data_IF_479937870169
#
_entry.id   IF_479937870169
#
_cell.length_a   1.000
_cell.length_b   1.000
_cell.length_c   1.000
_cell.angle_alpha   90.00
_cell.angle_beta   90.00
_cell.angle_gamma   90.00
#
_symmetry.space_group_name_H-M   'P 1'
#
loop_
_entity.id
_entity.type
_entity.pdbx_description
1 polymer ?
#
# COMPACT_ATOMS: atom_id res chain seq x y z
N UNK A 1 35.49 -27.71 14.94
CA UNK A 1 35.90 -27.65 14.08
C UNK A 1 34.65 -28.15 12.27
N UNK A 2 34.27 -28.03 11.53
CA UNK A 2 34.19 -27.06 10.66
C UNK A 2 32.90 -26.62 9.70
N UNK A 3 32.18 -25.33 9.71
CA UNK A 3 32.78 -24.19 8.44
C UNK A 3 31.52 -24.51 7.15
N UNK A 4 30.63 -23.82 7.25
CA UNK A 4 29.46 -22.93 6.22
C UNK A 4 29.61 -23.53 4.92
N UNK A 5 28.42 -22.73 4.63
CA UNK A 5 27.93 -22.19 3.07
C UNK A 5 26.49 -22.16 3.14
N UNK A 6 26.27 -20.31 2.98
CA UNK A 6 25.12 -20.09 2.74
C UNK A 6 23.83 -20.23 1.62
N UNK A 7 23.15 -20.79 1.33
CA UNK A 7 21.78 -19.71 0.33
C UNK A 7 21.93 -19.91 -1.43
N UNK A 8 21.35 -20.53 -1.69
CA UNK A 8 20.50 -19.87 -3.54
C UNK A 8 19.36 -19.24 -2.88
N UNK A 9 18.81 -18.31 -3.62
CA UNK A 9 17.81 -17.24 -3.66
C UNK A 9 16.98 -17.08 -5.16
N UNK A 10 15.69 -17.14 -4.98
CA UNK A 10 14.72 -16.72 -5.84
C UNK A 10 14.16 -17.76 -6.94
N UNK A 11 12.75 -17.83 -7.43
CA UNK A 11 12.18 -16.47 -8.28
C UNK A 11 10.68 -17.11 -8.38
N UNK A 12 10.05 -16.30 -7.77
CA UNK A 12 8.54 -16.28 -8.30
C UNK A 12 8.35 -16.17 -9.79
N UNK A 13 7.32 -17.35 -9.92
CA UNK A 13 7.05 -17.45 -11.39
C UNK A 13 5.03 -17.39 -11.34
N UNK A 14 3.97 -16.41 -11.05
CA UNK A 14 2.26 -16.10 -11.22
C UNK A 14 2.21 -17.30 -12.68
N UNK A 15 1.71 -18.29 -11.87
CA UNK A 15 1.49 -19.00 -12.90
C UNK A 15 -0.40 -18.61 -13.84
N UNK A 16 -0.07 -18.42 -15.15
CA UNK A 16 -0.87 -17.91 -15.67
C UNK A 16 -2.71 -18.64 -15.42
N UNK A 17 -3.69 -17.60 -16.02
CA UNK A 17 -5.01 -17.97 -15.57
C UNK A 17 -6.00 -18.90 -16.38
N UNK A 18 -5.10 -19.14 -17.88
CA UNK A 18 -6.12 -19.73 -18.61
C UNK A 18 -5.68 -21.60 -18.79
N UNK A 19 -5.06 -22.32 -17.60
CA UNK A 19 -5.13 -23.40 -17.95
C UNK A 19 -5.62 -24.32 -17.27
N UNK A 20 -7.42 -23.66 -17.48
CA UNK A 20 -8.19 -25.00 -16.17
C UNK A 20 -8.21 -26.12 -17.03
N UNK A 21 -8.29 -27.08 -17.99
CA UNK A 21 -8.43 -28.45 -18.41
C UNK A 21 -7.85 -29.65 -17.89
N UNK A 22 -7.14 -29.65 -17.18
CA UNK A 22 -6.22 -30.90 -17.00
C UNK A 22 -5.21 -31.07 -15.98
N UNK A 23 -5.94 -30.91 -14.61
CA UNK A 23 -5.40 -31.39 -13.20
C UNK A 23 -6.05 -32.40 -12.71
N UNK A 24 -6.59 -33.62 -13.03
CA UNK A 24 -7.38 -34.23 -12.83
C UNK A 24 -6.14 -35.62 -12.58
N UNK A 25 -4.88 -35.58 -12.76
CA UNK A 25 -3.99 -36.77 -12.75
C UNK A 25 -2.72 -36.66 -11.87
N UNK A 26 -2.70 -35.75 -10.87
CA UNK A 26 -1.44 -35.70 -9.91
C UNK A 26 -1.77 -36.59 -8.48
N UNK A 27 -0.69 -37.09 -8.38
CA UNK A 27 -0.67 -38.07 -6.79
C UNK A 27 -0.38 -37.65 -6.04
N UNK A 28 -1.57 -37.02 -5.35
CA UNK A 28 -1.87 -36.50 -4.14
C UNK A 28 -2.82 -34.99 -3.62
N UNK A 29 -3.21 -34.90 -5.24
CA UNK A 29 -4.74 -33.80 -4.85
C UNK A 29 -6.29 -34.35 -4.71
N UNK A 30 -6.80 -34.53 -3.73
CA UNK A 30 -7.91 -34.89 -3.49
C UNK A 30 -8.89 -34.07 -3.69
N UNK A 31 -9.39 -34.16 -4.92
CA UNK A 31 -10.63 -32.67 -5.30
C UNK A 31 -11.70 -32.55 -3.73
N UNK A 32 -11.71 -31.81 -3.31
CA UNK A 32 -13.26 -31.77 -2.78
C UNK A 32 -14.58 -31.79 -3.45
N UNK A 33 -15.07 -32.95 -3.27
CA UNK A 33 -16.16 -32.52 -4.15
C UNK A 33 -17.38 -31.58 -3.84
N UNK A 34 -17.97 -31.16 -4.83
CA UNK A 34 -19.14 -29.90 -4.90
C UNK A 34 -20.26 -30.25 -3.89
N UNK A 35 -20.60 -29.89 -2.82
CA UNK A 35 -21.12 -30.29 -1.92
C UNK A 35 -20.98 -29.94 -0.83
N UNK A 36 -20.03 -29.42 -0.30
CA UNK A 36 -19.48 -29.18 0.98
C UNK A 36 -20.08 -27.90 1.70
N UNK A 37 -21.38 -28.24 1.88
CA UNK A 37 -21.74 -27.22 2.98
C UNK A 37 -21.20 -27.33 4.29
N UNK A 38 -20.71 -26.30 5.19
CA UNK A 38 -20.12 -26.73 6.80
C UNK A 38 -21.51 -27.06 7.30
N UNK A 39 -21.47 -28.61 8.43
CA UNK A 39 -22.15 -29.12 9.06
C UNK A 39 -22.63 -28.06 10.35
N UNK A 40 -24.08 -27.84 9.89
CA UNK A 40 -24.83 -27.04 10.88
C UNK A 40 -24.70 -27.91 11.97
N UNK A 41 -24.10 -27.19 13.37
CA UNK A 41 -24.61 -27.44 15.08
C UNK A 41 -25.64 -27.81 14.88
N UNK A 42 -25.98 -29.09 15.65
CA UNK A 42 -26.91 -29.71 15.91
C UNK A 42 -26.45 -30.28 17.08
N UNK A 43 -26.88 -29.32 18.29
CA UNK A 43 -26.92 -29.85 19.88
C UNK A 43 -28.33 -29.86 20.36
N UNK A 44 -28.66 -31.08 20.77
CA UNK A 44 -29.62 -31.36 21.05
C UNK A 44 -30.47 -30.49 22.31
N UNK A 45 -31.96 -30.80 21.72
CA UNK A 45 -32.79 -30.16 22.66
C UNK A 45 -32.89 -30.65 24.40
N UNK A 46 -32.36 -29.33 25.12
CA UNK A 46 -32.53 -29.31 26.17
C UNK A 46 -34.00 -28.08 26.40
N UNK A 47 -34.85 -28.41 27.25
CA UNK A 47 -35.85 -27.52 27.57
C UNK A 47 -35.52 -26.79 29.05
N UNK A 48 -35.27 -25.53 28.54
CA UNK A 48 -35.39 -24.47 29.97
C UNK A 48 -36.00 -23.02 29.53
N UNK A 49 -37.16 -22.29 29.78
CA UNK A 49 -37.94 -21.39 29.61
C UNK A 49 -37.27 -20.53 30.78
N UNK A 50 -36.20 -19.82 30.14
CA UNK A 50 -35.50 -18.43 30.85
C UNK A 50 -35.79 -16.90 29.43
N UNK A 51 -36.46 -15.88 30.43
CA UNK A 51 -36.91 -15.22 29.79
C UNK A 51 -35.59 -14.24 28.82
N UNK A 52 -36.27 -13.46 27.89
CA UNK A 52 -35.49 -12.71 27.16
C UNK A 52 -33.95 -11.75 27.75
N UNK A 53 -33.29 -11.64 28.39
CA UNK A 53 -32.48 -10.76 29.35
C UNK A 53 -32.42 -10.01 28.25
N UNK A 54 -32.72 -8.67 28.26
CA UNK A 54 -32.85 -7.35 27.72
C UNK A 54 -31.46 -7.46 27.34
N UNK A 55 -30.07 -7.32 26.78
CA UNK A 55 -28.93 -6.82 26.94
C UNK A 55 -28.76 -5.29 27.40
N UNK A 56 -28.33 -5.04 28.49
CA UNK A 56 -27.50 -3.47 28.62
C UNK A 56 -27.02 -2.84 27.56
N UNK A 57 -27.48 -1.83 26.54
CA UNK A 57 -27.04 -0.73 26.14
C UNK A 57 -25.12 -1.25 26.70
N UNK A 58 -24.08 -1.67 25.50
CA UNK A 58 -22.98 -1.10 25.98
C UNK A 58 -22.67 -0.25 25.96
N UNK A 59 -22.27 -0.13 27.08
CA UNK A 59 -21.21 1.63 26.94
C UNK A 59 -20.05 1.86 25.37
N UNK A 60 -20.33 2.70 24.90
CA UNK A 60 -20.20 2.76 23.81
C UNK A 60 -18.62 2.76 23.79
N UNK A 61 -18.02 1.65 23.60
CA UNK A 61 -16.43 1.71 23.10
C UNK A 61 -15.80 2.50 22.16
N UNK A 62 -15.69 3.46 22.28
CA UNK A 62 -15.25 4.04 21.37
C UNK A 62 -14.56 3.83 20.16
N UNK A 63 -14.81 3.91 18.71
CA UNK A 63 -14.00 2.64 17.72
C UNK A 63 -12.51 2.87 18.11
N UNK A 64 -12.06 1.59 18.51
CA UNK A 64 -10.44 1.82 18.09
C UNK A 64 -10.05 2.33 16.77
N UNK A 65 -9.01 3.57 16.68
CA UNK A 65 -8.64 4.11 15.70
C UNK A 65 -7.99 3.05 15.20
N UNK A 66 -8.29 2.83 13.67
CA UNK A 66 -7.69 1.90 12.71
C UNK A 66 -6.80 2.84 12.37
N UNK A 67 -5.70 2.00 13.08
CA UNK A 67 -4.27 2.41 12.35
C UNK A 67 -3.59 1.32 11.17
N UNK A 68 -3.74 2.31 10.17
CA UNK A 68 -3.14 1.85 8.89
C UNK A 68 -1.30 0.73 9.23
N UNK A 69 -1.24 -0.36 8.80
CA UNK A 69 -0.01 -1.43 8.92
C UNK A 69 0.87 -0.30 8.51
N UNK A 70 2.52 -0.70 8.88
CA UNK A 70 3.56 0.59 8.63
C UNK A 70 3.70 0.53 7.27
N UNK A 71 4.16 0.90 6.43
CA UNK A 71 4.21 0.73 4.76
C UNK A 71 2.95 0.94 4.12
N UNK A 72 2.02 0.76 5.01
CA UNK A 72 0.80 0.58 3.80
C UNK A 72 0.65 2.11 3.28
N UNK A 73 1.02 3.52 4.25
CA UNK A 73 0.41 4.43 3.62
C UNK A 73 1.32 5.22 3.06
N UNK A 74 2.72 4.85 2.68
CA UNK A 74 3.84 4.95 2.04
C UNK A 74 3.93 4.17 0.89
N UNK A 75 2.99 3.25 0.29
CA UNK A 75 2.77 2.64 -0.88
C UNK A 75 1.84 3.28 -1.54
N UNK A 76 0.53 4.18 -0.88
CA UNK A 76 -0.45 4.49 -1.56
C UNK A 76 0.09 6.18 -1.52
N UNK A 77 0.67 7.06 -0.88
CA UNK A 77 2.17 8.14 -1.34
C UNK A 77 2.21 7.84 -2.48
N UNK A 78 3.12 6.67 -3.09
CA UNK A 78 4.22 6.33 -3.81
C UNK A 78 3.72 6.32 -5.23
N UNK A 79 1.90 5.34 -4.87
CA UNK A 79 1.39 5.29 -6.18
C UNK A 79 0.65 6.46 -6.54
N UNK A 80 0.23 7.23 -5.73
CA UNK A 80 -0.52 8.73 -6.10
C UNK A 80 0.77 9.89 -6.81
N UNK A 81 2.02 10.53 -5.77
CA UNK A 81 2.99 10.70 -6.64
C UNK A 81 3.72 10.57 -7.63
N UNK A 82 3.51 9.33 -7.80
CA UNK A 82 4.21 8.37 -9.29
C UNK A 82 2.55 8.76 -10.61
N UNK A 83 1.51 8.66 -10.17
CA UNK A 83 0.55 9.35 -10.90
C UNK A 83 0.44 10.87 -11.35
N UNK A 84 0.31 11.16 -10.55
CA UNK A 84 0.36 12.90 -10.71
C UNK A 84 1.52 13.74 -10.88
N UNK A 85 1.48 14.41 -11.65
CA UNK A 85 2.92 15.23 -12.30
C UNK A 85 2.19 16.87 -11.41
N UNK A 86 2.60 16.81 -9.88
CA UNK A 86 2.50 17.99 -9.26
C UNK A 86 3.69 18.35 -8.91
N UNK A 87 3.87 19.54 -8.56
CA UNK A 87 5.41 20.28 -7.80
C UNK A 87 5.21 19.66 -5.73
N UNK A 88 5.96 18.98 -5.87
CA UNK A 88 6.56 18.29 -4.56
C UNK A 88 7.13 19.60 -3.85
N UNK A 89 7.61 20.48 -4.20
CA UNK A 89 8.38 21.59 -3.08
C UNK A 89 6.92 23.03 -3.37
N UNK A 90 7.47 23.42 -2.32
CA UNK A 90 6.33 24.75 -1.70
C UNK A 90 7.32 25.47 -3.01
N UNK A 91 6.56 26.52 -3.98
CA UNK A 91 7.38 27.00 -4.53
C UNK A 91 7.25 28.44 -3.46
N UNK A 92 7.05 28.75 -2.29
CA UNK A 92 7.66 30.31 -1.89
C UNK A 92 9.07 30.03 -1.29
N UNK A 93 9.45 28.42 -0.72
CA UNK A 93 10.62 28.51 -0.45
C UNK A 93 11.89 28.53 -1.18
N UNK A 94 11.04 27.90 -2.29
CA UNK A 94 11.81 27.06 -3.43
C UNK A 94 12.14 28.81 -4.37
N UNK A 95 11.19 29.69 -4.33
CA UNK A 95 11.55 31.11 -4.91
C UNK A 95 12.53 32.02 -4.24
N UNK A 96 13.15 31.91 -2.76
CA UNK A 96 13.78 32.08 -1.66
C UNK A 96 14.94 31.88 -2.17
N UNK A 97 15.48 30.29 -1.97
CA UNK A 97 16.38 29.69 -2.35
C UNK A 97 16.94 29.76 -3.88
N UNK A 98 16.55 30.48 -5.17
CA UNK A 98 16.61 30.83 -6.25
C UNK A 98 17.36 32.39 -5.95
N UNK A 99 16.95 33.16 -5.14
CA UNK A 99 17.06 34.45 -4.95
C UNK A 99 18.07 34.28 -4.46
N UNK A 100 18.61 34.00 -3.40
CA UNK A 100 19.59 33.26 -2.64
C UNK A 100 21.17 33.30 -3.22
N UNK A 101 21.10 31.95 -4.09
CA UNK A 101 22.07 31.53 -4.83
C UNK A 101 22.33 32.82 -5.92
N UNK A 102 21.54 33.26 -6.62
CA UNK A 102 21.13 34.07 -7.44
C UNK A 102 22.26 35.73 -6.80
N UNK A 103 21.42 35.97 -6.32
CA UNK A 103 22.42 37.16 -4.96
C UNK A 103 23.99 36.73 -5.19
N UNK A 104 24.37 36.22 -4.87
CA UNK A 104 25.61 35.45 -4.94
C UNK A 104 26.32 35.67 -6.30
N UNK A 105 25.57 35.64 -7.40
CA UNK A 105 26.47 35.62 -8.38
C UNK A 105 25.88 37.57 -8.80
N UNK A 106 25.28 38.05 -9.21
CA UNK A 106 24.72 38.77 -9.59
C UNK A 106 23.70 39.71 -8.84
N UNK A 107 23.90 40.54 -7.61
CA UNK A 107 22.77 41.56 -6.88
C UNK A 107 22.05 42.68 -7.89
N UNK A 108 20.29 42.19 -7.46
CA UNK A 108 19.64 43.04 -8.32
C UNK A 108 18.73 42.37 -9.29
N UNK A 109 19.03 41.24 -9.26
CA UNK A 109 18.58 40.19 -10.65
C UNK A 109 17.02 39.96 -10.56
N UNK A 110 16.03 40.18 -11.31
CA UNK A 110 14.76 40.44 -11.28
C UNK A 110 14.05 38.85 -12.15
N UNK A 111 13.37 38.21 -12.05
CA UNK A 111 12.81 36.62 -12.65
C UNK A 111 11.28 37.28 -12.51
N UNK A 112 11.31 36.52 -13.65
CA UNK A 112 9.70 35.92 -13.96
C UNK A 112 9.12 35.04 -13.53
N UNK A 113 7.88 35.06 -12.96
CA UNK A 113 7.22 33.48 -12.16
C UNK A 113 7.30 32.70 -13.54
N UNK A 114 7.40 32.63 -14.71
CA UNK A 114 7.45 31.60 -15.50
C UNK A 114 8.93 30.93 -15.60
N UNK A 115 9.57 31.96 -15.54
CA UNK A 115 11.18 31.54 -15.25
C UNK A 115 11.53 30.70 -13.83
N UNK A 116 11.20 31.05 -12.98
CA UNK A 116 10.76 30.74 -11.75
C UNK A 116 10.49 29.07 -12.14
N UNK A 117 9.21 28.80 -12.26
CA UNK A 117 8.29 27.47 -12.57
C UNK A 117 9.10 26.89 -13.28
N UNK A 118 9.36 27.12 -14.57
CA UNK A 118 10.44 26.40 -15.34
C UNK A 118 11.67 25.51 -14.33
N UNK A 119 12.06 26.67 -13.86
CA UNK A 119 13.56 25.91 -13.13
C UNK A 119 13.08 25.04 -11.99
N UNK A 120 11.99 25.23 -11.38
CA UNK A 120 11.53 24.15 -9.78
C UNK A 120 10.71 22.55 -11.41
N UNK A 121 10.39 23.06 -12.43
CA UNK A 121 10.10 22.05 -12.96
C UNK A 121 11.14 21.15 -13.31
N UNK A 122 12.50 21.38 -13.75
CA UNK A 122 13.56 21.33 -14.36
C UNK A 122 14.13 20.39 -13.28
N UNK A 123 14.21 21.06 -11.98
CA UNK A 123 15.20 20.52 -10.50
C UNK A 123 14.59 19.19 -10.43
N UNK A 124 13.05 19.57 -10.56
CA UNK A 124 12.29 18.44 -9.72
C UNK A 124 12.42 17.06 -10.49
N UNK A 125 12.52 17.16 -11.54
CA UNK A 125 12.61 16.16 -13.39
C UNK A 125 14.24 15.64 -13.73
N UNK A 126 14.93 16.40 -12.93
CA UNK A 126 15.97 16.10 -13.40
C UNK A 126 16.80 14.88 -12.81
N UNK A 127 16.21 14.01 -12.00
CA UNK A 127 16.33 12.91 -11.73
C UNK A 127 15.75 11.97 -13.11
N UNK A 128 16.57 11.48 -14.08
CA UNK A 128 16.37 11.24 -15.50
C UNK A 128 15.80 9.56 -15.07
N UNK A 129 14.32 9.62 -15.47
CA UNK A 129 13.96 7.86 -16.22
C UNK A 129 12.97 8.96 -17.19
N UNK A 130 13.36 8.38 -18.47
CA UNK A 130 13.19 8.26 -19.94
C UNK A 130 12.85 6.70 -20.62
#
# INVERSE_FOLDING_TARGET
MARVKATPRRKTTSFPKDSVKNLGNLPGYKRPAPGAVRPRNVARKGKATIAPRKKPAGTGKKPLKRTFPRGTLALREIRKLQQVTNLLMPKAPFQRLVREITNEIKEGTRFQASALGALQESAERADGVQ
#
